data_IF_550845518758
#
_entry.id   IF_550845518758
#
_cell.length_a   1.000
_cell.length_b   1.000
_cell.length_c   1.000
_cell.angle_alpha   90.00
_cell.angle_beta   90.00
_cell.angle_gamma   90.00
#
_symmetry.space_group_name_H-M   'P 1'
#
loop_
_entity.id
_entity.type
_entity.pdbx_description
1 polymer ?
#
# COMPACT_ATOMS: atom_id res chain seq x y z
N UNK A 1 12.89 3.09 31.83
CA UNK A 1 12.65 4.86 31.59
C UNK A 1 13.40 4.10 30.54
N UNK A 2 13.09 4.55 28.98
CA UNK A 2 13.55 4.24 27.61
C UNK A 2 13.61 6.05 27.12
N UNK A 3 15.25 5.96 26.28
CA UNK A 3 15.93 6.98 25.50
C UNK A 3 15.07 7.99 25.66
N UNK A 4 15.62 9.37 26.17
CA UNK A 4 15.29 10.97 25.93
C UNK A 4 16.61 11.22 25.37
N UNK A 5 16.53 11.66 23.92
CA UNK A 5 17.58 11.91 23.67
C UNK A 5 17.37 14.11 23.45
N UNK A 6 17.69 14.77 24.08
CA UNK A 6 17.44 16.47 23.86
C UNK A 6 18.56 16.57 22.92
N UNK A 7 17.90 17.23 21.38
CA UNK A 7 19.11 17.40 20.72
C UNK A 7 18.20 19.04 20.17
N UNK A 8 19.62 20.21 20.45
CA UNK A 8 19.32 21.62 20.47
C UNK A 8 18.82 22.63 21.80
N UNK A 9 19.58 23.29 21.85
CA UNK A 9 19.31 24.28 22.73
C UNK A 9 18.08 25.03 22.57
N UNK A 10 17.01 24.61 22.22
CA UNK A 10 15.59 25.35 22.29
C UNK A 10 14.93 24.68 23.04
N UNK A 11 14.60 24.96 24.46
CA UNK A 11 13.10 24.14 24.63
C UNK A 11 11.99 23.67 23.54
N UNK A 12 12.33 22.83 23.21
CA UNK A 12 11.04 22.52 22.32
C UNK A 12 10.96 21.11 22.94
N UNK A 13 9.87 20.60 24.01
CA UNK A 13 10.18 19.31 24.23
C UNK A 13 9.31 18.10 23.21
N UNK A 14 10.05 17.93 22.81
CA UNK A 14 10.00 16.45 21.20
C UNK A 14 10.33 15.41 22.23
N UNK A 15 9.29 14.19 22.07
CA UNK A 15 8.86 12.87 22.37
C UNK A 15 8.87 12.13 21.67
N UNK A 16 10.18 11.03 20.93
CA UNK A 16 9.75 10.72 20.16
C UNK A 16 9.16 8.69 20.95
N UNK A 17 7.88 8.35 20.70
CA UNK A 17 7.85 7.04 21.07
C UNK A 17 7.39 5.75 19.92
N UNK A 18 8.33 4.65 20.17
CA UNK A 18 8.18 3.54 19.42
C UNK A 18 7.28 2.58 19.99
N UNK A 19 6.80 1.51 18.99
CA UNK A 19 6.32 0.29 19.45
C UNK A 19 5.12 0.53 20.25
N UNK A 20 4.12 1.88 19.93
CA UNK A 20 3.10 2.25 20.38
C UNK A 20 1.90 2.10 19.23
N UNK A 21 0.56 1.05 19.40
CA UNK A 21 -0.08 1.07 18.66
C UNK A 21 -1.51 2.02 19.38
N UNK A 22 -1.96 2.97 18.31
CA UNK A 22 -3.41 3.22 19.05
C UNK A 22 -4.59 2.60 19.10
N UNK A 23 -4.67 2.79 20.21
CA UNK A 23 -5.82 1.83 20.28
C UNK A 23 -7.41 2.98 20.36
N UNK A 24 -7.41 3.63 20.94
CA UNK A 24 -8.52 5.15 20.59
C UNK A 24 -8.25 6.34 20.63
N UNK A 25 -9.00 7.24 20.37
CA UNK A 25 -8.95 8.88 20.57
C UNK A 25 -10.08 9.25 21.25
N UNK A 26 -10.15 9.72 22.53
CA UNK A 26 -11.55 10.53 23.02
C UNK A 26 -10.99 12.69 22.75
N UNK A 27 -12.24 12.93 22.95
CA UNK A 27 -11.80 14.35 22.62
C UNK A 27 -12.31 14.70 24.43
N UNK A 28 -11.45 15.69 24.84
CA UNK A 28 -11.37 16.56 26.66
C UNK A 28 -11.05 17.28 26.68
N UNK A 29 -12.15 18.73 27.23
CA UNK A 29 -11.78 19.76 27.36
C UNK A 29 -10.78 20.50 26.06
N UNK A 30 -11.38 20.13 24.84
CA UNK A 30 -10.54 21.30 23.63
C UNK A 30 -9.46 20.06 23.42
N UNK A 31 -8.61 18.99 23.98
CA UNK A 31 -7.54 18.25 23.59
C UNK A 31 -7.98 16.92 23.20
N UNK A 32 -7.18 16.47 22.07
CA UNK A 32 -7.14 14.99 21.73
C UNK A 32 -6.79 14.34 22.42
N UNK A 33 -7.28 13.07 23.00
CA UNK A 33 -6.61 12.10 24.00
C UNK A 33 -5.89 10.85 22.96
N UNK A 34 -5.18 10.69 23.52
CA UNK A 34 -4.79 9.33 22.42
C UNK A 34 -4.29 7.98 23.01
N UNK A 35 -5.01 7.31 23.68
CA UNK A 35 -4.41 5.82 24.20
C UNK A 35 -3.87 4.65 23.86
N UNK A 36 -2.61 4.37 23.72
CA UNK A 36 -1.63 3.90 23.37
C UNK A 36 -1.47 2.47 23.95
N UNK A 37 -1.15 0.90 23.20
CA UNK A 37 -0.52 -0.08 24.01
C UNK A 37 0.96 0.19 23.30
N UNK A 38 1.71 -0.05 24.01
CA UNK A 38 3.07 -0.81 23.19
C UNK A 38 2.95 -2.19 23.46
N UNK A 39 3.30 -2.74 22.28
CA UNK A 39 3.18 -4.14 21.07
C UNK A 39 3.89 -5.46 21.77
N UNK A 40 5.30 -4.68 22.79
CA UNK A 40 6.05 -6.17 23.56
C UNK A 40 5.48 -6.30 25.00
N UNK A 41 5.43 -4.86 25.53
CA UNK A 41 4.72 -5.02 27.20
C UNK A 41 3.65 -4.50 27.24
N UNK A 42 3.10 -4.78 26.25
CA UNK A 42 1.56 -4.59 26.53
C UNK A 42 1.11 -3.31 27.99
N UNK A 43 1.97 -2.68 28.11
CA UNK A 43 1.70 -1.38 28.86
C UNK A 43 0.68 -0.28 28.23
N UNK A 44 -0.55 0.27 28.64
CA UNK A 44 -0.79 1.45 28.60
C UNK A 44 -0.04 2.74 28.85
N UNK A 45 -0.59 3.48 27.84
CA UNK A 45 0.14 5.13 28.06
C UNK A 45 -1.10 5.82 27.29
N UNK A 46 -1.03 7.29 27.76
CA UNK A 46 -2.14 8.14 27.66
C UNK A 46 -1.19 9.32 26.58
N UNK A 47 -1.54 10.35 25.78
CA UNK A 47 -1.05 11.27 24.79
C UNK A 47 -2.12 12.60 24.60
N UNK A 48 -2.08 13.15 25.34
CA UNK A 48 -3.01 14.48 24.61
C UNK A 48 -2.36 15.41 23.91
N UNK A 49 -2.94 15.90 23.27
CA UNK A 49 -2.34 17.19 22.43
C UNK A 49 -3.64 17.77 21.51
N UNK A 50 -3.00 19.05 21.20
CA UNK A 50 -4.05 20.06 20.32
C UNK A 50 -4.74 19.42 18.67
N UNK A 51 -3.50 19.32 18.50
CA UNK A 51 -4.27 18.51 16.93
C UNK A 51 -3.21 17.00 16.95
N UNK A 52 -3.93 16.14 16.08
CA UNK A 52 -3.24 15.31 15.69
C UNK A 52 -3.37 14.90 13.97
N UNK A 53 -2.05 14.44 13.70
CA UNK A 53 -1.53 14.08 12.49
C UNK A 53 -1.46 12.40 12.04
N UNK A 54 -2.64 12.19 11.72
CA UNK A 54 -2.64 10.66 11.18
C UNK A 54 -1.60 10.27 9.44
N UNK A 55 -0.46 10.37 9.84
CA UNK A 55 0.22 9.60 8.78
C UNK A 55 0.44 8.15 8.69
N UNK A 56 -0.60 7.48 8.87
CA UNK A 56 -1.23 6.06 8.25
C UNK A 56 -0.86 5.62 7.01
N UNK A 57 -0.09 6.28 6.09
CA UNK A 57 -0.48 5.64 4.62
C UNK A 57 -1.74 5.95 3.86
N UNK A 58 -2.06 5.22 2.66
CA UNK A 58 -2.96 4.72 1.97
C UNK A 58 -3.47 3.25 2.11
N UNK A 59 -4.35 3.00 1.83
CA UNK A 59 -4.88 2.02 1.62
C UNK A 59 -5.51 1.85 0.32
N UNK A 60 -5.57 0.91 -0.54
CA UNK A 60 -6.31 0.57 -1.85
C UNK A 60 -7.48 0.69 -1.53
N UNK A 61 -8.47 1.77 -2.06
CA UNK A 61 -9.79 1.52 -2.19
C UNK A 61 -10.77 0.72 -2.99
N UNK A 62 -12.07 0.49 -2.83
CA UNK A 62 -13.25 -0.36 -2.94
C UNK A 62 -13.27 0.36 -4.29
N UNK A 63 -13.39 -0.83 -5.21
CA UNK A 63 -13.68 -0.39 -6.70
C UNK A 63 -14.95 -1.37 -7.24
N UNK A 64 -16.15 -0.10 -5.92
CA UNK A 64 -17.19 -0.64 -6.19
C UNK A 64 -18.22 -0.62 -7.56
N UNK A 65 -17.75 -0.22 -8.07
CA UNK A 65 -17.97 0.02 -9.67
C UNK A 65 -17.57 -1.39 -10.68
N UNK A 66 -16.89 -2.06 -10.20
CA UNK A 66 -16.29 -3.42 -10.67
C UNK A 66 -17.37 -4.68 -9.75
N UNK A 67 -18.25 -4.31 -9.21
CA UNK A 67 -18.77 -4.96 -8.12
C UNK A 67 -19.77 -5.93 -9.42
N UNK A 68 -20.07 -5.92 -10.41
CA UNK A 68 -21.01 -6.43 -11.48
C UNK A 68 -19.74 -7.67 -12.08
N UNK A 69 -18.54 -7.27 -12.17
CA UNK A 69 -17.54 -7.79 -12.71
C UNK A 69 -17.00 -8.91 -11.75
N UNK A 70 -16.82 -8.45 -10.85
CA UNK A 70 -16.20 -9.30 -9.33
C UNK A 70 -16.40 -10.90 -9.56
N UNK A 71 -17.93 -11.69 -10.05
CA UNK A 71 -18.22 -13.18 -9.97
C UNK A 71 -17.29 -13.52 -11.14
N UNK A 72 -16.69 -12.77 -12.12
CA UNK A 72 -15.87 -13.01 -13.32
C UNK A 72 -14.88 -13.12 -13.32
N UNK A 73 -14.09 -12.83 -11.85
CA UNK A 73 -12.79 -12.04 -11.53
C UNK A 73 -12.32 -13.15 -10.52
N UNK A 74 -11.25 -13.59 -11.05
CA UNK A 74 -10.73 -14.88 -10.31
C UNK A 74 -9.71 -14.59 -9.12
N UNK A 75 -9.72 -14.28 -7.71
CA UNK A 75 -9.27 -13.79 -7.00
C UNK A 75 -8.34 -14.85 -6.46
N UNK A 76 -7.49 -14.09 -5.29
CA UNK A 76 -6.24 -14.59 -4.64
C UNK A 76 -6.52 -15.62 -3.58
N UNK A 77 -5.92 -16.27 -2.84
CA UNK A 77 -6.13 -16.71 -1.40
C UNK A 77 -6.37 -15.31 -0.30
N UNK A 78 -5.67 -14.55 -0.32
CA UNK A 78 -5.60 -12.83 0.40
C UNK A 78 -6.79 -11.97 -0.28
N UNK A 79 -7.58 -12.39 -1.32
CA UNK A 79 -9.15 -11.62 -1.77
C UNK A 79 -8.68 -10.85 -2.16
N UNK A 80 -7.18 -10.29 -3.03
CA UNK A 80 -6.75 -9.46 -4.17
C UNK A 80 -7.66 -10.29 -6.12
N UNK A 81 -7.38 -9.26 -7.04
CA UNK A 81 -7.40 -9.76 -7.65
C UNK A 81 -6.20 -10.62 -8.27
N UNK A 82 -6.65 -11.84 -8.77
CA UNK A 82 -5.61 -12.76 -9.68
C UNK A 82 -5.43 -11.69 -11.31
N UNK A 83 -3.94 -11.37 -11.02
CA UNK A 83 -2.99 -10.23 -11.82
C UNK A 83 -2.04 -11.14 -12.53
N UNK A 84 -2.26 -11.42 -13.45
CA UNK A 84 -0.61 -12.10 -14.67
C UNK A 84 0.52 -10.95 -14.38
N UNK A 85 1.57 -11.68 -14.84
CA UNK A 85 2.88 -10.61 -14.83
C UNK A 85 2.84 -9.73 -16.44
N UNK A 86 1.79 -9.83 -16.91
CA UNK A 86 1.45 -8.48 -17.50
C UNK A 86 0.52 -7.29 -17.37
N UNK A 87 0.05 -7.87 -15.76
CA UNK A 87 -1.09 -6.66 -15.39
C UNK A 87 -2.03 -6.99 -16.02
N UNK A 88 -2.50 -7.92 -16.52
CA UNK A 88 -4.20 -8.08 -16.69
C UNK A 88 -4.86 -9.20 -15.34
N UNK A 89 -5.61 -8.83 -15.44
CA UNK A 89 -6.20 -9.32 -14.62
C UNK A 89 -6.97 -10.46 -14.86
N UNK A 90 -6.94 -11.78 -14.60
CA UNK A 90 -7.87 -12.91 -14.76
C UNK A 90 -9.56 -13.09 -14.84
N UNK A 91 -9.56 -12.82 -16.27
CA UNK A 91 -11.59 -12.10 -15.86
C UNK A 91 -11.71 -12.73 -16.88
N UNK A 92 -12.74 -13.50 -16.86
CA UNK A 92 -13.82 -14.42 -17.88
C UNK A 92 -15.60 -14.27 -17.92
N UNK A 93 -15.47 -13.70 -19.05
CA UNK A 93 -17.18 -13.25 -19.03
C UNK A 93 -17.78 -14.13 -19.71
N UNK A 94 -18.72 -14.83 -19.31
CA UNK A 94 -19.60 -15.48 -19.87
C UNK A 94 -20.06 -15.41 -21.52
N UNK A 95 -20.51 -14.15 -21.49
CA UNK A 95 -21.23 -14.17 -22.56
C UNK A 95 -20.26 -12.46 -24.05
N UNK A 96 -18.90 -12.64 -23.28
CA UNK A 96 -18.19 -11.70 -23.77
C UNK A 96 -16.64 -11.80 -24.29
N UNK A 97 -16.45 -10.54 -24.71
CA UNK A 97 -15.05 -10.48 -24.80
C UNK A 97 -14.14 -9.04 -24.23
N UNK A 98 -13.76 -9.11 -23.07
CA UNK A 98 -12.98 -7.64 -22.56
C UNK A 98 -11.67 -8.16 -21.85
N UNK A 99 -11.30 -7.20 -21.54
CA UNK A 99 -9.52 -7.38 -21.02
C UNK A 99 -9.59 -6.49 -20.02
N UNK A 100 -9.19 -6.39 -18.66
CA UNK A 100 -8.75 -5.66 -17.32
C UNK A 100 -7.76 -5.94 -17.20
N UNK A 101 -6.72 -3.91 -17.23
CA UNK A 101 -5.45 -4.19 -17.12
C UNK A 101 -5.12 -3.28 -15.78
N UNK A 102 -4.35 -3.17 -14.95
CA UNK A 102 -4.35 -2.71 -13.51
C UNK A 102 -3.05 -1.57 -13.72
N UNK A 103 -3.22 -0.50 -12.83
CA UNK A 103 -1.71 0.17 -12.81
C UNK A 103 -1.99 0.41 -10.83
N UNK A 104 -0.98 0.10 -10.37
CA UNK A 104 -0.44 0.45 -9.15
C UNK A 104 -1.04 -0.53 -8.06
N UNK A 105 -1.63 -2.02 -8.52
CA UNK A 105 -2.52 -2.46 -8.14
C UNK A 105 -1.77 -3.86 -8.11
N UNK A 106 -2.02 -5.18 -7.11
CA UNK A 106 -1.26 -6.32 -7.28
C UNK A 106 -0.01 -6.05 -6.29
N UNK A 107 -0.38 -5.54 -4.99
CA UNK A 107 1.27 -5.66 -4.05
C UNK A 107 1.20 -7.49 -3.60
N UNK A 108 0.20 -7.84 -3.44
CA UNK A 108 0.24 -9.12 -3.70
C UNK A 108 0.88 -9.99 -4.53
N UNK A 109 0.90 -9.87 -5.80
CA UNK A 109 1.32 -10.39 -7.14
C UNK A 109 2.44 -10.12 -7.29
N UNK A 110 2.90 -8.39 -7.34
CA UNK A 110 4.11 -7.76 -8.33
C UNK A 110 4.86 -7.38 -6.66
N UNK A 111 4.37 -7.42 -5.45
CA UNK A 111 5.44 -7.16 -4.88
C UNK A 111 5.35 -5.74 -4.31
N UNK A 112 6.67 -4.86 -3.51
CA UNK A 112 6.77 -3.65 -2.81
C UNK A 112 7.23 -3.07 -4.18
N UNK A 113 7.45 -2.96 -5.48
CA UNK A 113 7.56 -2.41 -6.28
C UNK A 113 6.34 -1.54 -7.13
N UNK A 114 5.06 -2.25 -6.91
CA UNK A 114 3.70 -1.50 -7.23
C UNK A 114 3.51 -0.14 -7.43
N UNK A 115 3.96 0.70 -6.14
CA UNK A 115 3.15 1.85 -6.05
C UNK A 115 4.53 2.42 -6.51
N UNK A 116 5.55 2.09 -7.01
CA UNK A 116 7.05 2.80 -7.54
C UNK A 116 6.85 3.33 -9.12
N UNK A 117 6.59 4.81 -9.42
CA UNK A 117 6.41 5.62 -10.28
C UNK A 117 8.09 5.34 -11.15
N UNK A 118 8.92 4.98 -10.75
CA UNK A 118 10.17 4.77 -11.62
C UNK A 118 9.76 3.50 -12.41
N UNK A 119 8.90 2.56 -11.96
CA UNK A 119 8.82 1.46 -12.52
C UNK A 119 7.51 1.39 -13.46
N UNK A 120 6.57 2.83 -13.72
CA UNK A 120 5.47 3.35 -14.21
C UNK A 120 5.44 2.91 -15.65
N UNK A 121 7.01 3.59 -16.11
CA UNK A 121 7.11 3.25 -17.93
C UNK A 121 7.60 1.52 -18.01
N UNK A 122 7.81 1.15 -17.53
CA UNK A 122 8.25 -0.49 -18.20
C UNK A 122 6.87 -0.89 -17.36
N UNK A 123 6.00 -0.43 -16.65
CA UNK A 123 4.41 -1.24 -16.44
C UNK A 123 3.78 -0.94 -17.84
N UNK A 124 3.62 0.37 -18.17
CA UNK A 124 2.77 0.88 -19.32
C UNK A 124 3.51 0.22 -20.50
N UNK A 125 4.43 0.29 -20.59
CA UNK A 125 4.98 -0.48 -22.01
C UNK A 125 5.03 -2.35 -22.01
N UNK A 126 4.72 -2.69 -21.04
CA UNK A 126 4.28 -3.95 -20.78
C UNK A 126 2.94 -3.97 -21.63
N UNK A 127 2.17 -3.40 -20.73
CA UNK A 127 0.62 -3.31 -20.83
C UNK A 127 0.46 -3.31 -22.06
N UNK A 128 0.99 -2.26 -23.05
CA UNK A 128 0.56 -1.77 -24.61
C UNK A 128 1.27 -3.23 -25.34
N UNK A 129 2.56 -3.30 -24.69
CA UNK A 129 2.36 -4.47 -25.60
C UNK A 129 1.68 -5.67 -25.87
N UNK A 130 1.15 -5.53 -24.98
CA UNK A 130 0.05 -7.32 -24.21
C UNK A 130 -1.29 -6.65 -25.03
N UNK A 131 -1.68 -5.24 -25.04
CA UNK A 131 -2.85 -4.96 -25.71
C UNK A 131 -2.79 -5.39 -27.44
N UNK A 132 -1.53 -4.63 -27.72
CA UNK A 132 -1.21 -4.99 -29.57
C UNK A 132 -0.99 -6.35 -30.05
N UNK A 133 -0.64 -7.12 -28.93
CA UNK A 133 -0.21 -8.59 -28.86
C UNK A 133 1.10 -8.79 -29.49
N UNK A 134 2.27 -7.65 -29.20
CA UNK A 134 3.40 -7.14 -29.89
C UNK A 134 4.14 -6.27 -29.11
N UNK A 135 5.44 -6.95 -29.71
CA UNK A 135 6.91 -5.79 -28.69
C UNK A 135 7.03 -4.83 -29.68
N UNK A 136 5.77 -3.56 -28.99
CA UNK A 136 6.16 -2.18 -29.65
C UNK A 136 6.83 -1.38 -28.59
N UNK A 137 6.57 -1.56 -27.26
CA UNK A 137 8.21 -0.81 -26.86
C UNK A 137 8.97 -2.19 -26.02
N UNK A 138 10.69 -1.61 -26.41
CA UNK A 138 11.77 -2.64 -26.05
C UNK A 138 11.64 -2.69 -24.36
N UNK A 139 11.35 -4.14 -23.93
CA UNK A 139 11.77 -3.57 -22.67
C UNK A 139 12.95 -4.67 -21.89
N UNK A 140 13.52 -4.16 -21.25
CA UNK A 140 14.93 -4.22 -20.70
C UNK A 140 14.66 -5.63 -19.68
N UNK A 141 15.45 -6.60 -20.14
CA UNK A 141 15.23 -7.84 -19.13
C UNK A 141 16.16 -7.96 -18.04
N UNK A 142 17.76 -7.36 -18.45
CA UNK A 142 18.83 -7.39 -17.81
C UNK A 142 19.74 -6.67 -17.49
N UNK A 143 19.28 -5.46 -16.44
CA UNK A 143 19.26 -4.29 -15.80
C UNK A 143 19.80 -4.23 -14.20
N UNK A 144 19.78 -5.83 -14.18
CA UNK A 144 20.68 -5.70 -12.39
C UNK A 144 22.09 -6.84 -12.40
N UNK A 145 23.31 -6.81 -11.84
CA UNK A 145 24.16 -7.22 -11.59
C UNK A 145 24.08 -8.44 -10.78
N UNK A 146 22.94 -8.98 -9.44
CA UNK A 146 22.59 -9.74 -8.69
C UNK A 146 21.94 -11.20 -9.65
N UNK A 147 21.70 -12.10 -9.00
CA UNK A 147 21.04 -13.32 -9.69
C UNK A 147 20.01 -13.56 -8.44
N UNK A 148 18.57 -13.76 -9.03
CA UNK A 148 17.54 -14.14 -7.86
C UNK A 148 16.95 -15.21 -8.95
N UNK A 149 16.91 -15.86 -8.71
CA UNK A 149 16.71 -17.34 -9.11
C UNK A 149 15.76 -18.15 -8.26
#
# INVERSE_FOLDING_TARGET
MLYQKIILNNEKSIKLNSNLKLIQTCQNQGKICCDFVHNYTNTSSKISADYVILATGYQQASLDFMLELDPCIKKQPCGSYDIDRNYEVNYQHPNGMGRIFVQNMGLCTHGVGTPDLGLSAHRSATIINRILDKEFYKLSRNNILSNFS
#
